data_IF_964597678790
#
_entry.id   IF_964597678790
#
_cell.length_a   1.000
_cell.length_b   1.000
_cell.length_c   1.000
_cell.angle_alpha   90.00
_cell.angle_beta   90.00
_cell.angle_gamma   90.00
#
_symmetry.space_group_name_H-M   'P 1'
#
loop_
_entity.id
_entity.type
_entity.pdbx_description
1 polymer ?
#
# COMPACT_ATOMS: atom_id res chain seq x y z
N UNK A 1 6.85 35.74 9.90
CA UNK A 1 6.13 34.60 10.59
C UNK A 1 6.71 33.88 10.56
N UNK A 2 7.29 33.07 11.63
CA UNK A 2 8.39 31.94 11.77
C UNK A 2 6.96 30.81 11.66
N UNK A 3 7.71 29.42 11.11
CA UNK A 3 6.60 27.94 11.02
C UNK A 3 7.03 27.40 12.75
N UNK A 4 7.60 27.64 13.55
CA UNK A 4 7.61 27.65 14.91
C UNK A 4 6.15 28.65 15.50
N UNK A 5 6.18 30.12 15.15
CA UNK A 5 5.40 30.77 15.48
C UNK A 5 3.77 30.18 15.09
N UNK A 6 3.58 30.01 14.03
CA UNK A 6 2.06 29.64 13.19
C UNK A 6 1.85 27.91 13.72
N UNK A 7 2.77 27.11 13.81
CA UNK A 7 2.26 25.76 14.54
C UNK A 7 2.27 25.88 15.79
N UNK A 8 2.14 27.09 17.23
CA UNK A 8 2.07 27.16 18.44
C UNK A 8 1.21 27.73 18.21
N UNK A 9 0.38 29.01 17.27
CA UNK A 9 -1.03 29.07 16.99
C UNK A 9 -2.09 27.98 16.84
N UNK A 10 -1.72 27.12 16.09
CA UNK A 10 -2.79 26.30 15.58
C UNK A 10 -2.76 24.72 17.03
N UNK A 11 -1.55 24.51 17.46
CA UNK A 11 -1.99 23.79 18.61
C UNK A 11 -2.77 24.61 20.01
N UNK A 12 -2.69 25.81 20.10
CA UNK A 12 -3.51 26.38 21.17
C UNK A 12 -4.33 26.32 20.73
N UNK A 13 -4.87 26.52 18.92
CA UNK A 13 -6.65 26.35 18.85
C UNK A 13 -7.71 25.05 18.50
N UNK A 14 -6.33 24.03 19.36
CA UNK A 14 -7.14 22.63 19.31
C UNK A 14 -8.24 21.96 20.12
N UNK A 15 -9.50 22.18 20.07
CA UNK A 15 -10.46 21.83 20.82
C UNK A 15 -10.33 21.44 21.80
N UNK A 16 -9.87 20.08 21.79
CA UNK A 16 -9.16 18.91 22.68
C UNK A 16 -8.01 18.51 22.77
N UNK A 17 -7.11 19.29 23.90
CA UNK A 17 -5.96 18.98 23.76
C UNK A 17 -5.18 17.02 23.99
N UNK A 18 -6.70 16.76 24.88
CA UNK A 18 -6.90 14.83 25.02
C UNK A 18 -6.07 14.08 23.89
N UNK A 19 -6.49 14.75 22.86
CA UNK A 19 -6.72 14.23 21.59
C UNK A 19 -5.72 14.03 20.77
N UNK A 20 -4.23 14.85 21.36
CA UNK A 20 -3.38 15.25 20.60
C UNK A 20 -2.41 14.37 21.56
N UNK A 21 -1.62 13.55 21.15
CA UNK A 21 -0.65 12.39 21.61
C UNK A 21 0.82 12.51 20.71
N UNK A 22 1.59 13.34 21.63
CA UNK A 22 2.52 13.56 21.19
C UNK A 22 3.50 12.02 21.93
N UNK A 23 4.62 12.36 21.22
CA UNK A 23 5.84 10.97 21.30
C UNK A 23 4.95 9.98 21.21
N UNK A 24 4.18 9.52 20.56
CA UNK A 24 3.57 8.18 19.64
C UNK A 24 3.66 7.71 18.23
N UNK A 25 4.88 7.64 18.36
CA UNK A 25 5.26 7.54 16.51
C UNK A 25 4.55 5.94 16.37
N UNK A 26 3.65 6.17 15.03
CA UNK A 26 2.88 5.14 14.47
C UNK A 26 3.65 4.07 14.10
N UNK A 27 3.85 3.13 14.22
CA UNK A 27 4.82 1.45 14.20
C UNK A 27 3.87 0.45 13.14
N UNK A 28 2.61 0.51 13.46
CA UNK A 28 1.87 -0.56 12.15
C UNK A 28 0.27 -0.03 12.44
N UNK A 29 -0.22 -0.52 11.31
CA UNK A 29 -1.76 -0.24 11.56
C UNK A 29 -2.77 -1.42 10.59
N UNK A 30 -3.63 -1.89 11.38
CA UNK A 30 -5.16 -2.98 10.89
C UNK A 30 -6.19 -1.92 10.51
N UNK A 31 -7.02 -2.56 9.09
CA UNK A 31 -7.78 -2.05 8.33
C UNK A 31 -8.53 -3.52 8.71
N UNK A 32 -9.92 -2.99 9.18
CA UNK A 32 -10.99 -4.00 9.49
C UNK A 32 -12.03 -3.53 8.76
N UNK A 33 -13.19 -4.09 8.29
CA UNK A 33 -14.49 -3.41 7.71
C UNK A 33 -15.37 -2.86 8.62
N UNK A 34 -14.98 -2.51 9.54
CA UNK A 34 -15.40 -2.00 11.04
C UNK A 34 -14.54 -0.52 11.05
N UNK A 35 -13.41 -0.39 10.47
CA UNK A 35 -12.20 0.85 10.43
C UNK A 35 -10.88 0.20 10.51
N UNK A 36 -10.30 1.19 11.31
CA UNK A 36 -8.58 1.01 11.21
C UNK A 36 -8.13 1.25 12.78
N UNK A 37 -7.16 0.05 13.19
CA UNK A 37 -6.47 0.38 14.16
C UNK A 37 -5.22 0.52 14.09
N UNK A 38 -4.76 1.84 14.75
CA UNK A 38 -3.16 1.80 14.84
C UNK A 38 -3.01 2.01 15.62
N UNK A 39 -1.19 0.86 15.64
CA UNK A 39 -0.78 0.93 16.58
C UNK A 39 0.79 1.77 17.06
N UNK A 40 0.90 2.41 17.99
CA UNK A 40 2.36 3.08 18.49
C UNK A 40 3.04 2.36 18.84
N UNK A 41 4.63 2.98 18.93
CA UNK A 41 5.73 2.28 19.07
C UNK A 41 5.80 2.42 21.27
N UNK A 42 4.87 2.87 21.57
CA UNK A 42 4.68 2.76 23.41
C UNK A 42 3.51 1.53 23.16
N UNK A 43 3.21 0.66 22.19
CA UNK A 43 2.58 -0.10 22.59
C UNK A 43 0.67 0.16 22.51
N UNK A 44 0.30 1.15 22.62
CA UNK A 44 -0.25 1.58 22.50
C UNK A 44 -2.04 1.32 21.28
N UNK A 45 -2.80 1.57 20.92
CA UNK A 45 -3.84 1.55 20.34
C UNK A 45 -5.02 2.40 20.01
N UNK A 46 -5.28 2.54 18.67
CA UNK A 46 -6.03 4.42 18.51
C UNK A 46 -7.08 3.67 17.58
N UNK A 47 -8.30 3.10 17.61
CA UNK A 47 -9.09 2.68 17.17
C UNK A 47 -9.57 3.90 16.33
N UNK A 48 -10.23 3.94 15.09
CA UNK A 48 -10.50 5.21 14.04
C UNK A 48 -11.20 4.75 12.98
N UNK A 49 -11.84 5.31 11.92
CA UNK A 49 -12.33 5.04 10.72
C UNK A 49 -11.71 5.33 9.62
N UNK A 50 -10.47 6.43 9.78
CA UNK A 50 -10.03 6.69 8.44
C UNK A 50 -8.56 6.99 9.16
N UNK A 51 -7.14 6.42 8.45
CA UNK A 51 -6.40 7.04 8.49
C UNK A 51 -5.68 8.01 7.70
N UNK A 52 -4.68 9.31 8.22
CA UNK A 52 -4.87 10.49 7.53
C UNK A 52 -2.88 10.22 7.55
N UNK A 53 -1.58 10.32 6.50
CA UNK A 53 -0.38 10.32 6.57
C UNK A 53 -0.18 11.63 6.91
N UNK A 54 -0.20 12.24 7.82
CA UNK A 54 0.71 13.41 7.51
C UNK A 54 1.81 14.03 8.49
N UNK A 55 2.42 13.11 7.99
CA UNK A 55 3.92 12.84 8.79
C UNK A 55 5.02 13.12 7.84
N UNK A 56 5.11 13.72 7.11
CA UNK A 56 5.68 14.32 5.90
C UNK A 56 6.83 13.37 5.32
N UNK A 57 7.75 14.11 4.67
CA UNK A 57 8.78 13.55 3.71
C UNK A 57 9.14 11.95 4.29
N UNK A 58 9.59 12.25 5.35
CA UNK A 58 10.31 10.28 6.29
C UNK A 58 9.09 9.70 6.55
N UNK A 59 7.44 9.45 5.64
CA UNK A 59 6.33 9.02 6.25
C UNK A 59 7.04 7.49 6.47
N UNK A 60 6.15 7.21 7.57
CA UNK A 60 6.06 5.87 7.88
C UNK A 60 4.85 5.13 8.09
N UNK A 61 3.75 5.98 7.77
CA UNK A 61 2.51 5.87 7.48
C UNK A 61 2.88 5.17 5.52
N UNK A 62 3.21 6.27 4.79
CA UNK A 62 3.09 5.85 3.31
C UNK A 62 4.63 4.28 3.75
N UNK A 63 5.20 3.79 3.63
CA UNK A 63 6.24 2.43 3.69
C UNK A 63 5.14 1.82 4.49
N UNK A 64 4.35 1.67 5.25
CA UNK A 64 3.54 0.75 6.24
C UNK A 64 2.52 -0.15 4.67
N UNK A 65 1.86 1.56 4.10
CA UNK A 65 0.97 1.11 2.71
C UNK A 65 1.79 0.53 1.75
N UNK A 66 2.73 0.85 1.28
CA UNK A 66 3.62 0.18 -0.16
C UNK A 66 3.63 -1.34 0.45
N UNK A 67 4.36 -1.43 1.83
CA UNK A 67 5.07 -3.39 2.36
C UNK A 67 3.19 -3.73 2.63
N UNK A 68 2.24 -3.03 2.65
CA UNK A 68 1.03 -4.05 2.66
C UNK A 68 0.53 -4.44 1.35
N UNK A 69 0.88 -3.16 0.22
CA UNK A 69 0.37 -3.37 -1.18
C UNK A 69 1.24 -4.74 -2.14
N UNK A 70 2.70 -4.36 -1.48
CA UNK A 70 3.50 -5.48 -1.94
C UNK A 70 3.28 -6.50 -1.53
N UNK A 71 2.90 -6.89 -0.23
CA UNK A 71 2.30 -8.06 0.35
C UNK A 71 0.73 -8.66 -0.59
N UNK A 72 0.00 -8.02 -0.85
CA UNK A 72 -1.39 -8.08 -1.17
C UNK A 72 -0.46 -8.92 -2.74
N UNK A 73 0.31 -8.00 -3.70
CA UNK A 73 0.50 -8.51 -4.58
C UNK A 73 1.19 -9.87 -4.58
N UNK A 74 1.97 -10.08 -3.86
CA UNK A 74 2.83 -11.20 -3.28
C UNK A 74 1.65 -12.57 -2.99
N UNK A 75 0.60 -12.28 -2.06
CA UNK A 75 -0.38 -13.24 -1.90
C UNK A 75 -1.17 -13.70 -3.29
N UNK A 76 -1.76 -12.60 -3.89
CA UNK A 76 -2.29 -12.55 -5.36
C UNK A 76 -1.60 -13.71 -6.69
N UNK A 77 -0.31 -13.15 -6.65
CA UNK A 77 0.28 -13.79 -7.65
C UNK A 77 0.94 -14.94 -7.02
N UNK A 78 0.82 -15.64 -5.72
CA UNK A 78 1.14 -16.89 -5.12
C UNK A 78 0.19 -17.75 -5.35
N UNK A 79 -0.96 -17.45 -5.19
CA UNK A 79 -2.30 -17.91 -5.83
C UNK A 79 -2.18 -17.97 -7.36
N UNK A 80 -1.64 -17.25 -8.06
CA UNK A 80 -1.94 -17.19 -9.46
C UNK A 80 0.04 -18.16 -9.85
N UNK A 81 0.61 -18.23 -9.26
CA UNK A 81 1.77 -19.22 -9.25
C UNK A 81 1.86 -20.18 -9.56
N UNK A 82 0.52 -21.27 -8.94
CA UNK A 82 0.27 -22.46 -9.23
C UNK A 82 -0.29 -22.97 -10.69
N UNK A 83 -1.07 -21.14 -11.54
CA UNK A 83 -1.01 -21.48 -12.31
C UNK A 83 -0.21 -20.98 -14.07
N UNK A 84 0.63 -19.52 -13.12
CA UNK A 84 1.82 -19.59 -14.25
C UNK A 84 3.29 -20.11 -13.89
N UNK A 85 3.61 -21.07 -13.48
CA UNK A 85 4.59 -22.45 -13.84
C UNK A 85 4.58 -22.67 -15.25
N UNK A 86 3.73 -22.54 -16.26
CA UNK A 86 3.71 -22.77 -17.42
C UNK A 86 4.07 -21.97 -18.99
N UNK A 87 4.47 -20.66 -18.10
CA UNK A 87 5.05 -19.92 -19.07
C UNK A 87 6.71 -19.23 -18.85
N UNK A 88 7.77 -20.29 -18.31
CA UNK A 88 8.71 -19.55 -18.67
C UNK A 88 9.26 -19.59 -19.66
N UNK A 89 9.37 -18.14 -20.37
CA UNK A 89 10.33 -17.40 -20.97
C UNK A 89 11.88 -17.92 -21.86
N UNK A 90 12.41 -18.57 -22.45
CA UNK A 90 13.89 -19.09 -21.92
C UNK A 90 14.70 -17.34 -22.58
N UNK A 91 15.70 -16.95 -21.35
CA UNK A 91 17.22 -16.39 -21.52
C UNK A 91 17.28 -15.50 -23.19
N UNK A 92 17.20 -14.48 -23.16
CA UNK A 92 17.48 -13.52 -23.95
C UNK A 92 19.08 -13.69 -24.38
N UNK A 93 19.48 -13.60 -25.34
CA UNK A 93 20.89 -13.45 -25.79
C UNK A 93 20.79 -12.56 -26.63
N UNK A 94 21.44 -11.62 -26.82
CA UNK A 94 21.71 -10.50 -27.60
C UNK A 94 21.70 -10.86 -29.43
N UNK A 95 21.41 -9.55 -30.24
CA UNK A 95 21.08 -9.37 -31.48
C UNK A 95 20.16 -9.30 -32.58
N UNK A 96 19.18 -9.00 -32.57
CA UNK A 96 17.90 -8.52 -33.58
C UNK A 96 17.17 -7.42 -33.73
N UNK A 97 16.98 -6.67 -32.93
CA UNK A 97 15.57 -5.93 -32.99
C UNK A 97 15.06 -5.49 -34.93
N UNK A 98 14.47 -6.42 -35.15
CA UNK A 98 13.52 -6.72 -35.84
C UNK A 98 12.84 -8.24 -36.31
N UNK A 99 11.97 -8.41 -35.96
CA UNK A 99 11.54 -9.88 -36.13
C UNK A 99 11.26 -11.08 -35.55
N UNK A 100 10.61 -10.81 -34.53
CA UNK A 100 10.02 -12.21 -33.65
C UNK A 100 8.88 -12.13 -33.93
N UNK A 101 7.96 -12.66 -34.08
CA UNK A 101 6.53 -12.79 -34.09
C UNK A 101 5.42 -11.80 -32.65
N UNK A 102 4.52 -11.22 -32.81
CA UNK A 102 3.43 -11.39 -33.78
C UNK A 102 2.85 -13.52 -33.27
N UNK A 103 2.57 -13.20 -31.77
CA UNK A 103 1.39 -14.07 -31.46
C UNK A 103 1.82 -14.44 -29.85
N UNK A 104 1.16 -13.18 -28.81
CA UNK A 104 0.89 -14.09 -27.66
C UNK A 104 0.14 -12.66 -27.07
N UNK A 105 -0.54 -11.83 -27.72
CA UNK A 105 -1.73 -10.55 -27.21
C UNK A 105 -2.82 -11.27 -28.26
N UNK A 106 -3.94 -12.35 -28.06
CA UNK A 106 -5.21 -12.12 -28.69
C UNK A 106 -5.17 -13.44 -27.96
N UNK A 107 -7.02 -13.78 -27.09
CA UNK A 107 -7.54 -14.72 -26.90
C UNK A 107 -7.04 -14.84 -25.68
N UNK A 108 -7.41 -13.70 -24.27
CA UNK A 108 -8.15 -14.02 -23.21
C UNK A 108 -9.01 -13.14 -22.24
N UNK A 109 -10.12 -12.52 -23.67
CA UNK A 109 -11.10 -12.09 -23.16
C UNK A 109 -12.87 -12.83 -24.14
N UNK A 110 -12.73 -13.37 -24.68
CA UNK A 110 -13.84 -14.12 -24.95
C UNK A 110 -14.05 -15.64 -25.12
N UNK A 111 -13.88 -16.02 -23.81
CA UNK A 111 -14.57 -17.56 -23.59
C UNK A 111 -15.04 -17.85 -22.16
N UNK A 112 -15.93 -16.58 -21.57
CA UNK A 112 -16.92 -16.56 -20.95
C UNK A 112 -18.12 -16.19 -21.52
N UNK A 113 -18.89 -17.37 -21.82
CA UNK A 113 -20.34 -16.97 -22.05
C UNK A 113 -20.36 -18.64 -23.19
N UNK A 114 -21.38 -19.36 -22.01
CA UNK A 114 -21.64 -20.46 -22.69
C UNK A 114 -20.65 -22.07 -21.92
N UNK A 115 -20.86 -22.15 -20.82
CA UNK A 115 -21.64 -23.50 -20.36
C UNK A 115 -21.02 -23.56 -18.78
N UNK A 116 -21.65 -23.06 -18.45
CA UNK A 116 -22.43 -24.41 -17.17
C UNK A 116 -23.20 -22.96 -16.25
#
# INVERSE_FOLDING_TARGET
>A
MERSGMLRILHNHIADPRKLHSQSPVVAYEETPEGITVTTADGQTFPGSILIGADGIHSRVRQLMADKILLRYRVEYSAAHDLIAQVSCPTWSSTSWRTCLRLTVFELHVTFSLLM
#
